data_IF_456204043510
#
_entry.id   IF_456204043510
#
_cell.length_a   1.000
_cell.length_b   1.000
_cell.length_c   1.000
_cell.angle_alpha   90.00
_cell.angle_beta   90.00
_cell.angle_gamma   90.00
#
_symmetry.space_group_name_H-M   'P 1'
#
loop_
_entity.id
_entity.type
_entity.pdbx_description
1 polymer ?
#
# COMPACT_ATOMS: atom_id res chain seq x y z
N UNK A 1 12.96 5.21 0.53
CA UNK A 1 14.54 4.90 0.80
C UNK A 1 14.71 3.28 1.58
N UNK A 2 15.65 2.30 1.02
CA UNK A 2 15.45 0.96 1.12
C UNK A 2 16.84 1.16 1.98
N UNK A 3 16.96 0.11 2.90
CA UNK A 3 17.55 -0.01 4.11
C UNK A 3 17.79 -1.53 3.93
N UNK A 4 19.04 -2.23 4.05
CA UNK A 4 19.24 -3.68 4.08
C UNK A 4 20.42 -4.10 5.14
N UNK A 5 21.07 -5.02 6.13
CA UNK A 5 21.57 -5.12 6.89
C UNK A 5 21.73 -6.70 7.12
N UNK A 6 22.86 -7.32 7.07
CA UNK A 6 23.31 -8.50 7.54
C UNK A 6 23.68 -8.66 9.21
N UNK A 7 23.26 -9.80 10.02
CA UNK A 7 23.61 -9.18 10.84
C UNK A 7 23.96 -10.95 11.73
N UNK A 8 25.03 -11.18 12.24
CA UNK A 8 25.49 -12.20 12.48
C UNK A 8 25.77 -12.54 14.63
N UNK A 9 25.11 -13.33 14.85
CA UNK A 9 25.17 -13.54 15.97
C UNK A 9 24.12 -12.53 16.97
N UNK A 10 22.97 -11.38 16.41
CA UNK A 10 22.55 -10.77 16.70
C UNK A 10 21.34 -10.61 17.45
N UNK A 11 21.07 -10.43 18.56
CA UNK A 11 19.61 -10.45 19.36
C UNK A 11 18.42 -10.15 18.83
N UNK A 12 17.50 -10.69 18.85
CA UNK A 12 16.11 -10.27 18.42
C UNK A 12 15.83 -8.43 18.77
N UNK A 13 16.74 -8.09 19.96
CA UNK A 13 16.01 -6.66 20.13
C UNK A 13 17.08 -5.57 19.41
N UNK A 14 18.12 -6.02 18.48
CA UNK A 14 19.08 -5.52 17.96
C UNK A 14 18.43 -5.42 16.28
N UNK A 15 18.20 -5.99 16.57
CA UNK A 15 17.30 -6.75 14.67
C UNK A 15 15.80 -5.72 14.76
N UNK A 16 15.32 -5.73 16.05
CA UNK A 16 14.16 -4.69 16.18
C UNK A 16 14.26 -3.04 16.25
N UNK A 17 15.47 -2.99 16.49
CA UNK A 17 16.02 -1.50 17.08
C UNK A 17 16.29 -1.20 15.87
N UNK A 18 17.32 -2.16 14.93
CA UNK A 18 17.63 -1.33 13.68
C UNK A 18 16.60 -1.02 12.58
N UNK A 19 15.50 -2.27 12.73
CA UNK A 19 14.24 -1.80 11.83
C UNK A 19 13.62 -0.54 12.19
N UNK A 20 13.30 -0.54 13.50
CA UNK A 20 12.85 0.31 14.28
C UNK A 20 13.73 2.20 13.26
N UNK A 21 14.70 2.07 13.58
CA UNK A 21 15.66 2.89 13.30
C UNK A 21 15.38 3.17 11.38
N UNK A 22 15.31 2.17 11.14
CA UNK A 22 15.06 1.85 9.32
C UNK A 22 13.90 2.65 8.62
N UNK A 23 13.11 2.16 9.48
CA UNK A 23 11.49 2.66 9.65
C UNK A 23 10.99 3.74 10.10
N UNK A 24 11.85 4.68 10.85
CA UNK A 24 11.59 6.00 10.96
C UNK A 24 10.58 5.34 12.24
N UNK A 25 10.57 5.08 13.34
CA UNK A 25 9.68 4.50 14.51
C UNK A 25 8.39 3.43 14.00
N UNK A 26 8.08 3.61 12.48
CA UNK A 26 6.94 2.63 12.16
C UNK A 26 6.47 1.41 12.55
N UNK A 27 8.16 0.67 12.17
CA UNK A 27 7.97 -1.01 12.14
C UNK A 27 8.33 -1.31 13.50
N UNK A 28 8.09 -1.42 14.18
CA UNK A 28 8.94 -1.48 16.22
C UNK A 28 9.23 -2.73 16.32
N UNK A 29 8.71 -3.83 15.73
CA UNK A 29 9.16 -5.56 15.91
C UNK A 29 9.15 -6.25 14.52
N UNK A 30 10.16 -7.23 14.57
CA UNK A 30 9.52 -7.87 13.53
C UNK A 30 10.04 -9.48 13.50
N UNK A 31 10.68 -9.81 14.61
CA UNK A 31 11.58 -10.75 15.31
C UNK A 31 11.69 -11.09 16.72
N UNK A 32 11.11 -11.84 16.94
CA UNK A 32 10.70 -12.05 18.68
C UNK A 32 12.17 -12.85 19.00
N UNK A 33 12.42 -13.30 20.76
CA UNK A 33 13.53 -14.61 21.15
C UNK A 33 13.22 -15.66 20.38
N UNK A 34 11.81 -16.02 20.49
CA UNK A 34 11.40 -17.93 20.05
C UNK A 34 11.63 -17.85 18.51
N UNK A 35 11.43 -16.89 17.34
CA UNK A 35 11.80 -16.57 16.51
C UNK A 35 13.43 -17.06 16.03
N UNK A 36 14.40 -17.18 17.08
CA UNK A 36 16.01 -16.88 17.08
C UNK A 36 16.50 -17.64 17.57
N UNK A 37 15.46 -18.52 18.33
CA UNK A 37 16.32 -19.96 18.98
C UNK A 37 17.58 -20.92 18.18
N UNK A 38 16.94 -20.90 16.68
CA UNK A 38 17.64 -21.72 16.02
C UNK A 38 18.60 -21.61 14.78
N UNK A 39 17.87 -19.87 14.93
CA UNK A 39 18.99 -19.08 13.68
C UNK A 39 20.12 -18.73 13.78
N UNK A 40 21.45 -19.46 13.33
CA UNK A 40 22.82 -19.02 13.22
C UNK A 40 22.55 -17.75 12.29
N UNK A 41 22.10 -16.77 11.67
CA UNK A 41 22.28 -16.27 10.65
C UNK A 41 20.69 -15.42 10.71
N UNK A 42 20.37 -13.76 10.58
CA UNK A 42 19.39 -13.09 10.12
C UNK A 42 19.37 -12.19 9.26
N UNK A 43 18.47 -12.24 8.18
CA UNK A 43 18.37 -11.13 6.95
C UNK A 43 17.25 -9.90 7.01
N UNK A 44 17.21 -8.75 7.32
CA UNK A 44 16.60 -8.00 7.91
C UNK A 44 16.48 -6.88 6.61
N UNK A 45 15.41 -6.72 5.98
CA UNK A 45 15.27 -5.49 4.51
C UNK A 45 13.54 -4.80 5.39
N UNK A 46 14.32 -3.38 5.21
CA UNK A 46 13.08 -2.44 5.92
C UNK A 46 13.06 -1.34 4.56
N UNK A 47 11.54 -1.62 4.14
CA UNK A 47 11.46 -0.44 2.78
C UNK A 47 10.50 0.54 3.47
N UNK A 48 11.26 2.01 3.33
CA UNK A 48 10.32 3.15 3.86
C UNK A 48 9.86 4.09 2.71
N UNK A 49 8.46 4.14 2.58
CA UNK A 49 8.18 4.65 1.49
C UNK A 49 7.26 6.36 2.03
N UNK A 50 7.87 7.69 1.82
CA UNK A 50 7.21 8.88 1.84
C UNK A 50 7.23 9.82 0.83
N UNK A 51 6.34 10.29 0.09
CA UNK A 51 5.93 10.63 -0.66
C UNK A 51 4.68 11.77 -0.80
N UNK A 52 4.77 12.97 -1.08
CA UNK A 52 3.73 14.10 -1.56
C UNK A 52 3.18 13.57 -2.50
N UNK A 53 1.59 13.76 -2.77
CA UNK A 53 1.23 13.44 -4.03
C UNK A 53 1.62 15.15 -4.72
N UNK A 54 1.30 14.81 -5.97
CA UNK A 54 1.93 15.86 -7.24
C UNK A 54 0.42 17.00 -6.70
N UNK A 55 -0.51 16.10 -6.96
CA UNK A 55 -2.27 17.07 -6.57
C UNK A 55 -2.10 16.37 -5.02
N UNK A 56 -2.71 17.10 -4.38
CA UNK A 56 -2.57 16.72 -2.97
C UNK A 56 -4.55 17.13 -2.84
N UNK A 57 -4.92 15.89 -1.71
CA UNK A 57 -6.31 16.50 -1.07
C UNK A 57 -6.28 17.60 -0.63
N UNK A 58 -6.74 17.89 -0.26
CA UNK A 58 -7.53 19.02 0.65
C UNK A 58 -8.07 18.51 1.82
N UNK A 59 -7.27 18.93 2.84
CA UNK A 59 -8.04 18.55 4.01
C UNK A 59 -9.48 18.51 4.96
N UNK A 60 -9.87 19.73 3.99
CA UNK A 60 -11.03 20.38 4.42
C UNK A 60 -12.07 19.42 3.52
N UNK A 61 -11.36 19.14 2.57
CA UNK A 61 -12.30 17.89 1.55
C UNK A 61 -12.72 16.63 2.56
N UNK A 62 -12.10 16.28 3.26
CA UNK A 62 -11.60 14.84 4.00
C UNK A 62 -13.43 14.86 5.11
N UNK A 63 -14.06 13.46 4.63
CA UNK A 63 -15.02 13.49 5.76
C UNK A 63 -15.69 12.48 6.19
N UNK A 64 -16.18 12.04 6.84
CA UNK A 64 -16.63 10.88 7.68
C UNK A 64 -17.02 10.23 5.77
N UNK A 65 -17.14 9.40 6.05
CA UNK A 65 -17.92 7.98 4.88
C UNK A 65 -17.88 6.33 5.21
N UNK A 66 -18.13 5.86 5.07
CA UNK A 66 -18.91 4.59 5.20
C UNK A 66 -18.08 3.55 4.37
N UNK A 67 -16.62 2.61 4.83
CA UNK A 67 -16.30 1.65 4.50
C UNK A 67 -16.69 0.53 4.32
N UNK A 68 -16.94 -0.95 3.32
CA UNK A 68 -17.52 -1.91 3.24
C UNK A 68 -16.41 -2.46 3.34
N UNK A 69 -15.85 -3.28 4.52
CA UNK A 69 -15.16 -4.36 4.93
C UNK A 69 -15.27 -5.71 3.50
N UNK A 70 -14.10 -6.04 2.85
CA UNK A 70 -13.89 -7.56 2.58
C UNK A 70 -13.97 -8.77 3.32
N UNK A 71 -14.89 -9.52 3.17
CA UNK A 71 -15.08 -10.92 4.40
C UNK A 71 -16.15 -11.61 4.82
N UNK A 72 -15.87 -12.64 5.56
CA UNK A 72 -17.30 -13.68 5.95
C UNK A 72 -18.26 -12.82 6.94
N UNK A 73 -18.03 -11.73 7.49
CA UNK A 73 -19.31 -10.90 7.56
C UNK A 73 -19.18 -10.08 6.63
N UNK A 74 -19.94 -10.05 5.10
CA UNK A 74 -19.74 -9.21 4.46
C UNK A 74 -20.65 -8.51 5.01
N UNK A 75 -20.76 -6.93 4.83
CA UNK A 75 -21.42 -5.93 4.88
C UNK A 75 -21.35 -5.08 6.16
N UNK A 76 -20.04 -5.63 6.77
CA UNK A 76 -19.31 -5.13 8.29
C UNK A 76 -18.74 -3.32 7.76
N UNK A 77 -19.88 -2.81 8.21
CA UNK A 77 -19.61 -1.08 7.77
C UNK A 77 -18.89 -0.76 8.87
N UNK A 78 -17.56 0.37 8.48
CA UNK A 78 -16.97 1.19 9.43
C UNK A 78 -16.82 2.68 9.05
N UNK A 79 -17.00 3.69 9.81
CA UNK A 79 -16.99 5.09 9.48
C UNK A 79 -15.81 5.30 9.19
N UNK A 80 -15.20 6.10 8.43
CA UNK A 80 -13.99 6.75 8.43
C UNK A 80 -13.64 7.70 7.54
N UNK A 81 -12.47 8.80 8.00
CA UNK A 81 -12.50 9.26 7.45
C UNK A 81 -11.77 9.27 5.96
N UNK A 82 -12.91 9.80 5.04
CA UNK A 82 -12.47 9.68 3.70
C UNK A 82 -12.03 11.04 2.78
N UNK A 83 -11.23 10.87 2.27
CA UNK A 83 -10.53 11.93 1.08
C UNK A 83 -10.99 12.09 0.30
N UNK A 84 -11.38 13.67 -0.45
CA UNK A 84 -11.79 13.43 -1.86
C UNK A 84 -11.13 14.47 -2.48
N UNK A 85 -10.73 14.60 -4.18
CA UNK A 85 -10.44 15.54 -4.53
C UNK A 85 -10.62 15.25 -6.18
N UNK A 86 -10.89 16.50 -6.69
CA UNK A 86 -10.79 15.96 -8.52
C UNK A 86 -10.13 16.52 -9.15
N UNK A 87 -9.43 15.93 -10.08
CA UNK A 87 -8.22 16.01 -10.59
C UNK A 87 -8.51 15.40 -12.26
N UNK A 88 -7.16 15.77 -13.02
CA UNK A 88 -6.93 14.48 -13.85
C UNK A 88 -5.70 13.76 -13.40
N UNK A 89 -5.92 12.65 -13.81
CA UNK A 89 -5.36 11.21 -13.19
C UNK A 89 -5.22 10.27 -14.48
N UNK A 90 -3.98 9.79 -14.58
CA UNK A 90 -4.28 8.38 -15.42
C UNK A 90 -5.38 7.30 -15.06
N UNK A 91 -5.88 7.09 -16.19
CA UNK A 91 -7.42 6.42 -15.12
C UNK A 91 -7.48 5.00 -16.18
N UNK A 92 -7.88 3.89 -15.76
CA UNK A 92 -8.38 2.92 -16.89
C UNK A 92 -9.69 1.88 -16.31
N UNK A 93 -10.89 2.00 -17.28
CA UNK A 93 -11.61 1.02 -16.18
C UNK A 93 -12.05 0.02 -17.45
N UNK A 94 -13.06 -1.46 -17.03
CA UNK A 94 -13.65 -1.97 -18.00
C UNK A 94 -14.61 -3.38 -17.25
N UNK A 95 -15.09 -3.70 -17.77
CA UNK A 95 -16.11 -4.91 -17.07
C UNK A 95 -15.66 -5.34 -15.19
N UNK A 96 -14.61 -5.68 -15.13
CA UNK A 96 -14.00 -6.28 -13.98
C UNK A 96 -13.03 -5.35 -12.92
N UNK A 97 -12.97 -3.85 -13.52
CA UNK A 97 -12.55 -3.08 -12.80
C UNK A 97 -12.22 -1.56 -12.79
N UNK A 98 -12.08 -0.99 -12.04
CA UNK A 98 -11.87 0.56 -12.27
C UNK A 98 -9.94 0.84 -11.64
N UNK A 99 -9.43 1.64 -12.02
CA UNK A 99 -7.91 1.66 -11.73
C UNK A 99 -7.22 3.34 -12.07
N UNK A 100 -6.86 3.54 -10.77
CA UNK A 100 -6.08 5.47 -10.89
C UNK A 100 -4.51 5.25 -10.45
N UNK A 101 -4.01 6.43 -11.25
CA UNK A 101 -2.84 6.10 -10.72
C UNK A 101 -2.64 7.58 -10.30
N UNK A 102 -2.25 8.41 -9.24
CA UNK A 102 -2.08 8.98 -8.22
C UNK A 102 -0.16 9.61 -8.11
N UNK A 103 0.29 10.29 -8.97
CA UNK A 103 1.67 10.64 -8.71
C UNK A 103 1.93 11.67 -8.27
N UNK A 104 3.27 10.72 -7.59
CA UNK A 104 4.01 11.93 -6.58
C UNK A 104 4.57 12.83 -6.94
N UNK A 105 5.13 13.98 -5.76
CA UNK A 105 5.48 15.72 -6.42
C UNK A 105 6.97 15.58 -6.85
N UNK A 106 7.68 14.41 -6.22
CA UNK A 106 9.26 14.52 -6.60
C UNK A 106 9.69 13.21 -6.99
N UNK A 107 8.82 12.33 -7.94
CA UNK A 107 9.26 11.17 -8.45
C UNK A 107 8.60 11.12 -9.75
N UNK A 108 9.08 11.62 -10.36
CA UNK A 108 8.92 11.55 -11.84
C UNK A 108 7.82 10.54 -12.71
N UNK A 109 8.80 9.39 -12.23
CA UNK A 109 8.56 7.76 -12.42
C UNK A 109 7.70 7.26 -11.30
N UNK A 110 7.10 7.97 -10.43
CA UNK A 110 6.50 6.88 -9.45
C UNK A 110 4.85 7.07 -9.04
N UNK A 111 3.88 6.58 -9.22
CA UNK A 111 2.86 6.85 -8.83
C UNK A 111 2.37 5.63 -7.63
N UNK A 112 1.46 6.01 -7.23
CA UNK A 112 0.56 4.91 -6.42
C UNK A 112 -0.70 4.74 -7.68
N UNK A 113 -0.68 3.12 -7.82
CA UNK A 113 -2.02 2.59 -8.80
C UNK A 113 -2.84 2.24 -7.55
N UNK A 114 -4.55 2.41 -7.74
CA UNK A 114 -4.95 2.14 -6.93
C UNK A 114 -6.01 1.17 -8.21
N UNK A 115 -6.26 0.12 -7.49
CA UNK A 115 -7.17 -1.09 -8.31
C UNK A 115 -8.50 -0.95 -7.53
N UNK A 116 -9.82 -0.79 -7.97
CA UNK A 116 -10.97 -1.25 -6.92
C UNK A 116 -11.73 -2.10 -8.41
N UNK A 117 -11.63 -3.28 -7.80
CA UNK A 117 -12.40 -4.09 -8.22
C UNK A 117 -13.98 -3.89 -8.53
N UNK A 118 -14.84 -4.14 -9.71
CA UNK A 118 -16.24 -4.23 -9.44
C UNK A 118 -16.82 -5.55 -9.33
N UNK A 119 -15.97 -6.74 -9.15
CA UNK A 119 -16.77 -7.98 -8.59
C UNK A 119 -16.78 -7.59 -6.71
N UNK A 120 -18.19 -8.26 -6.39
CA UNK A 120 -18.98 -8.77 -5.28
C UNK A 120 -17.92 -9.22 -4.49
N UNK A 121 -16.90 -8.47 -3.38
CA UNK A 121 -16.20 -9.07 -2.25
C UNK A 121 -15.00 -10.47 -2.40
N UNK A 122 -15.02 -11.31 -3.51
CA UNK A 122 -14.32 -11.93 -3.70
C UNK A 122 -13.15 -11.40 -4.53
N UNK A 123 -12.52 -11.06 -3.67
CA UNK A 123 -10.65 -10.50 -3.92
C UNK A 123 -9.87 -11.89 -4.04
N UNK A 124 -10.06 -13.09 -4.16
CA UNK A 124 -9.39 -14.28 -4.81
C UNK A 124 -8.76 -14.33 -6.07
N UNK A 125 -8.92 -13.83 -7.22
CA UNK A 125 -8.65 -13.47 -8.28
C UNK A 125 -7.88 -12.32 -8.39
N UNK A 126 -7.54 -11.82 -7.00
CA UNK A 126 -6.79 -10.34 -7.75
C UNK A 126 -5.34 -11.36 -7.11
N UNK A 127 -4.56 -11.85 -8.27
CA UNK A 127 -3.29 -12.83 -8.65
C UNK A 127 -2.53 -12.26 -9.16
N UNK A 128 -1.05 -12.28 -9.47
CA UNK A 128 -0.21 -11.74 -10.12
C UNK A 128 -0.88 -11.68 -11.37
N UNK A 129 -1.09 -12.55 -12.00
CA UNK A 129 -1.57 -12.52 -13.36
C UNK A 129 -2.46 -11.35 -14.00
N UNK A 130 -3.56 -11.15 -12.98
CA UNK A 130 -4.42 -10.19 -12.78
C UNK A 130 -3.26 -8.94 -12.75
N UNK A 131 -2.58 -8.62 -11.69
CA UNK A 131 -2.00 -7.57 -11.76
C UNK A 131 -0.93 -6.86 -13.46
N UNK A 132 -0.46 -8.10 -13.38
CA UNK A 132 0.47 -7.85 -14.67
C UNK A 132 -0.21 -7.72 -15.90
N UNK A 133 -2.12 -7.80 -16.41
CA UNK A 133 -2.68 -7.69 -16.96
C UNK A 133 -3.00 -6.19 -17.13
N UNK A 134 -3.25 -5.76 -15.85
CA UNK A 134 -4.06 -4.36 -15.26
C UNK A 134 -2.50 -3.98 -15.56
N UNK A 135 -1.33 -3.79 -15.51
CA UNK A 135 -0.18 -3.30 -15.78
C UNK A 135 -0.29 -2.78 -17.41
N UNK A 136 -0.11 -3.89 -18.22
CA UNK A 136 -0.34 -3.69 -19.60
C UNK A 136 -1.21 -2.95 -20.37
N UNK A 137 -2.38 -3.63 -19.63
CA UNK A 137 -3.76 -2.55 -20.48
C UNK A 137 -3.81 -1.08 -20.00
N UNK A 138 -3.33 -0.74 -18.64
CA UNK A 138 -2.88 0.49 -18.60
C UNK A 138 -1.98 1.41 -19.06
N UNK A 139 -0.78 1.08 -19.64
CA UNK A 139 0.41 1.28 -20.81
C UNK A 139 -0.43 1.45 -21.76
N UNK A 140 -1.46 0.65 -22.64
CA UNK A 140 -2.23 0.80 -23.91
C UNK A 140 -3.33 1.83 -23.87
N UNK A 141 -4.30 1.54 -22.83
CA UNK A 141 -5.47 2.19 -22.71
C UNK A 141 -6.08 3.25 -21.83
N UNK A 142 -5.03 3.35 -20.86
CA UNK A 142 -5.26 4.68 -19.88
C UNK A 142 -5.11 5.36 -20.71
N UNK A 143 -5.81 7.14 -20.34
CA UNK A 143 -6.05 8.05 -20.60
C UNK A 143 -6.16 9.07 -19.30
N UNK A 144 -5.66 10.07 -19.70
CA UNK A 144 -6.01 11.38 -18.64
C UNK A 144 -7.77 11.43 -18.61
N UNK A 145 -8.01 11.26 -17.76
CA UNK A 145 -9.12 11.55 -16.90
C UNK A 145 -9.80 12.26 -15.54
N UNK A 146 -10.50 13.82 -15.69
CA UNK A 146 -10.69 13.80 -14.86
C UNK A 146 -11.96 13.17 -13.97
N UNK A 147 -11.27 12.76 -12.87
CA UNK A 147 -12.57 11.61 -11.97
C UNK A 147 -12.70 12.16 -10.65
N UNK A 148 -13.57 12.25 -10.21
CA UNK A 148 -13.61 12.38 -8.51
C UNK A 148 -12.77 10.74 -7.94
N UNK A 149 -11.94 10.93 -7.10
CA UNK A 149 -11.55 9.82 -6.25
C UNK A 149 -11.73 10.23 -5.04
N UNK A 150 -12.21 9.20 -4.37
CA UNK A 150 -12.97 9.04 -2.65
C UNK A 150 -11.83 7.67 -2.28
N UNK A 151 -10.52 8.38 -1.38
CA UNK A 151 -10.21 6.95 -0.57
C UNK A 151 -9.84 7.57 0.53
N UNK A 152 -10.16 6.04 1.67
CA UNK A 152 -9.65 6.14 2.68
C UNK A 152 -7.83 5.50 2.51
N UNK A 153 -6.94 6.10 3.17
CA UNK A 153 -5.68 5.74 3.56
C UNK A 153 -4.83 5.98 4.78
N UNK A 154 -5.30 4.54 5.19
CA UNK A 154 -3.97 4.39 6.46
C UNK A 154 -3.54 3.39 6.46
N UNK A 155 -1.82 3.29 6.51
CA UNK A 155 -1.19 1.84 5.99
C UNK A 155 -0.30 1.41 7.24
N UNK A 156 -0.43 0.62 7.65
CA UNK A 156 0.93 -0.26 8.35
C UNK A 156 0.95 -1.68 7.71
N UNK A 157 2.13 -1.87 7.12
CA UNK A 157 2.77 -2.94 6.47
C UNK A 157 4.06 -3.81 7.42
N UNK A 158 3.64 -5.09 7.90
CA UNK A 158 4.35 -5.77 8.38
C UNK A 158 4.63 -7.19 7.13
N UNK A 159 5.38 -7.35 6.95
CA UNK A 159 5.87 -9.03 5.65
C UNK A 159 7.07 -9.41 6.40
N UNK A 160 6.98 -10.73 7.24
CA UNK A 160 7.96 -11.53 7.49
C UNK A 160 8.39 -12.34 6.46
N UNK A 161 9.80 -12.73 6.31
CA UNK A 161 10.44 -13.42 5.84
C UNK A 161 11.68 -14.22 6.63
N UNK A 162 11.76 -15.29 7.30
CA UNK A 162 12.58 -15.92 8.17
C UNK A 162 13.75 -15.97 7.15
#
# INVERSE_FOLDING_TARGET
>A
IYKGKAMEGSSHTEINAWVEAASNGLIKEIVTAEDMEDFVLAMANAIYFKGDWLSRFDSDDTKEGIFTCPGAEADKKIAVDMMTQQGSFNYYEDEVCQVVEIPYKHAEDVAMTLILPKIDNDFSSLNAAFFEKIKSEMAIKAGSRSICLSSKLKTKWMSRVL
#
